data_IF_482530446381
#
_entry.id   IF_482530446381
#
_cell.length_a   1.000
_cell.length_b   1.000
_cell.length_c   1.000
_cell.angle_alpha   90.00
_cell.angle_beta   90.00
_cell.angle_gamma   90.00
#
_symmetry.space_group_name_H-M   'P 1'
#
loop_
_entity.id
_entity.type
_entity.pdbx_description
1 polymer ?
#
# COMPACT_ATOMS: atom_id res chain seq x y z
N UNK A 1 -4.63 23.30 -9.05
CA UNK A 1 -5.24 22.29 -8.21
C UNK A 1 -6.71 22.95 -8.50
N UNK A 2 -7.82 22.28 -8.09
CA UNK A 2 -9.06 22.44 -7.93
C UNK A 2 -9.11 24.03 -6.92
N UNK A 3 -9.89 25.06 -7.62
CA UNK A 3 -9.41 26.21 -6.61
C UNK A 3 -11.29 26.51 -5.79
N UNK A 4 -11.01 25.92 -4.45
CA UNK A 4 -12.19 26.01 -3.63
C UNK A 4 -12.87 27.26 -3.75
N UNK A 5 -14.30 27.32 -3.07
CA UNK A 5 -15.14 25.93 -3.68
C UNK A 5 -15.55 25.47 -4.98
N UNK A 6 -15.36 24.56 -5.43
CA UNK A 6 -15.41 24.09 -7.12
C UNK A 6 -16.33 22.43 -6.77
N UNK A 7 -17.15 22.41 -7.98
CA UNK A 7 -17.56 21.05 -8.39
C UNK A 7 -16.54 20.65 -9.68
N UNK A 8 -15.98 19.72 -9.22
CA UNK A 8 -15.24 18.91 -10.17
C UNK A 8 -16.13 18.01 -11.30
N UNK A 9 -15.31 18.28 -12.64
CA UNK A 9 -16.08 17.35 -13.44
C UNK A 9 -16.58 15.90 -12.63
N UNK A 10 -17.41 15.09 -13.82
CA UNK A 10 -17.86 14.19 -13.23
C UNK A 10 -16.89 12.78 -12.62
N UNK A 11 -16.58 11.74 -12.05
CA UNK A 11 -15.71 10.82 -11.84
C UNK A 11 -16.23 9.75 -12.23
N UNK A 12 -15.44 8.11 -12.96
CA UNK A 12 -16.64 7.69 -13.24
C UNK A 12 -15.47 6.33 -12.17
N UNK A 13 -16.27 5.51 -11.62
CA UNK A 13 -15.35 4.55 -10.70
C UNK A 13 -16.33 2.76 -10.99
N UNK A 14 -15.86 2.02 -10.63
CA UNK A 14 -16.65 1.04 -10.26
C UNK A 14 -18.35 1.19 -10.02
N UNK A 15 -18.83 1.84 -8.61
CA UNK A 15 -19.60 1.88 -8.03
C UNK A 15 -20.61 2.97 -8.81
N UNK A 16 -20.06 3.51 -10.26
CA UNK A 16 -21.18 4.88 -10.60
C UNK A 16 -20.10 6.00 -11.00
N UNK A 17 -20.87 7.05 -11.44
CA UNK A 17 -20.37 8.23 -11.38
C UNK A 17 -20.59 9.21 -10.28
N UNK A 18 -19.43 10.28 -9.80
CA UNK A 18 -19.41 10.92 -8.39
C UNK A 18 -19.58 12.18 -9.19
N UNK A 19 -20.30 12.81 -8.22
CA UNK A 19 -19.79 14.25 -7.93
C UNK A 19 -19.44 15.16 -7.44
N UNK A 20 -18.33 15.31 -6.60
CA UNK A 20 -17.10 16.17 -5.86
C UNK A 20 -17.08 17.54 -5.45
N UNK A 21 -17.83 17.92 -4.85
CA UNK A 21 -17.43 19.36 -4.52
C UNK A 21 -16.43 19.55 -3.54
N UNK A 22 -15.07 20.04 -3.75
CA UNK A 22 -14.06 20.65 -3.38
C UNK A 22 -14.55 21.33 -2.28
N UNK A 23 -14.59 21.51 -1.01
CA UNK A 23 -14.95 22.78 0.04
C UNK A 23 -13.30 23.37 0.23
N UNK A 24 -12.21 22.86 0.35
CA UNK A 24 -11.48 23.45 0.99
C UNK A 24 -9.83 22.51 0.46
N UNK A 25 -8.68 23.06 0.63
CA UNK A 25 -7.50 22.09 0.20
C UNK A 25 -6.81 23.09 1.44
N UNK A 26 -6.66 21.72 2.43
CA UNK A 26 -5.77 21.68 3.57
C UNK A 26 -4.18 21.62 3.15
N UNK A 27 -3.29 22.10 3.48
CA UNK A 27 -1.61 22.31 3.07
C UNK A 27 -1.00 21.04 4.14
N UNK A 28 -0.80 19.85 3.41
CA UNK A 28 -0.23 18.44 4.22
C UNK A 28 1.24 19.11 4.39
N UNK A 29 1.52 18.74 5.33
CA UNK A 29 3.48 18.76 5.53
C UNK A 29 3.62 17.31 5.54
N UNK A 30 5.10 17.61 5.31
CA UNK A 30 5.49 15.83 5.05
C UNK A 30 6.72 16.12 5.99
N UNK A 31 6.25 16.03 7.26
CA UNK A 31 7.37 15.86 8.19
C UNK A 31 7.75 13.96 8.11
N UNK A 32 9.45 14.52 8.48
CA UNK A 32 10.50 13.07 8.73
C UNK A 32 9.30 12.36 8.80
N UNK A 33 8.80 11.85 10.11
CA UNK A 33 8.31 10.73 10.70
C UNK A 33 7.07 10.45 9.73
N UNK A 34 6.28 10.88 8.82
CA UNK A 34 5.03 10.85 8.19
C UNK A 34 6.38 10.18 6.61
N UNK A 35 7.10 10.70 6.37
CA UNK A 35 7.90 10.45 5.23
C UNK A 35 8.49 8.85 5.37
N UNK A 36 9.02 8.78 6.29
CA UNK A 36 9.48 7.18 6.88
C UNK A 36 8.30 6.02 6.87
N UNK A 37 6.60 6.93 7.49
CA UNK A 37 6.09 6.11 7.60
C UNK A 37 5.19 5.52 5.85
N UNK A 38 4.98 6.48 5.02
CA UNK A 38 4.85 6.36 3.43
C UNK A 38 5.96 5.07 3.07
N UNK A 39 7.21 5.96 3.10
CA UNK A 39 7.85 4.82 2.51
C UNK A 39 7.66 3.53 3.48
N UNK A 40 7.23 3.29 4.00
CA UNK A 40 7.68 2.12 4.62
C UNK A 40 6.52 1.46 4.39
N UNK A 41 5.44 1.54 4.43
CA UNK A 41 3.78 1.31 4.03
C UNK A 41 4.31 0.84 2.31
N UNK A 42 4.29 1.79 1.75
CA UNK A 42 4.82 1.27 0.33
C UNK A 42 5.71 0.56 -0.35
N UNK A 43 6.96 0.07 0.68
CA UNK A 43 7.42 -0.35 0.23
C UNK A 43 6.88 -2.22 1.20
N UNK A 44 6.54 -2.13 1.88
CA UNK A 44 6.04 -3.08 2.29
C UNK A 44 4.60 -4.13 1.79
N UNK A 45 4.07 -3.13 1.30
CA UNK A 45 3.01 -3.15 -0.22
C UNK A 45 3.61 -3.86 -1.14
N UNK A 46 4.91 -3.09 -2.09
CA UNK A 46 5.66 -3.17 -2.94
C UNK A 46 6.21 -5.25 -3.15
N UNK A 47 6.46 -5.17 -1.24
CA UNK A 47 7.27 -6.61 -1.13
C UNK A 47 6.39 -7.58 -1.16
N UNK A 48 5.39 -7.05 -0.55
CA UNK A 48 4.35 -8.50 -0.46
C UNK A 48 3.80 -8.89 -1.81
N UNK A 49 3.17 -8.19 -3.31
CA UNK A 49 3.18 -7.92 -4.42
C UNK A 49 4.46 -8.96 -5.09
N UNK A 50 5.40 -8.35 -4.89
CA UNK A 50 6.65 -9.59 -5.33
C UNK A 50 6.86 -10.79 -5.26
N UNK A 51 7.10 -11.05 -2.96
CA UNK A 51 6.77 -12.29 -2.97
C UNK A 51 5.75 -12.97 -2.97
N UNK A 52 4.40 -12.64 -3.55
CA UNK A 52 3.28 -13.59 -3.99
C UNK A 52 3.48 -13.56 -5.43
N UNK A 53 4.76 -13.17 -6.24
CA UNK A 53 4.94 -14.17 -7.47
C UNK A 53 6.10 -15.19 -7.32
N UNK A 54 6.11 -15.70 -6.34
CA UNK A 54 7.22 -16.54 -6.19
C UNK A 54 6.78 -17.42 -4.98
N UNK A 55 7.16 -18.78 -6.09
CA UNK A 55 6.74 -19.75 -5.11
C UNK A 55 7.70 -20.22 -3.78
N UNK A 56 7.41 -20.38 -3.07
CA UNK A 56 8.34 -20.41 -1.84
C UNK A 56 8.20 -21.93 -1.41
N UNK A 57 9.18 -22.49 -1.84
CA UNK A 57 9.63 -24.03 -2.03
C UNK A 57 10.54 -23.97 -0.70
N UNK A 58 9.75 -24.51 0.44
CA UNK A 58 10.27 -25.08 1.85
C UNK A 58 10.51 -26.42 2.14
N UNK A 59 11.43 -26.45 1.66
CA UNK A 59 12.73 -28.19 1.96
C UNK A 59 12.92 -27.72 3.11
N UNK A 60 12.24 -28.19 4.41
CA UNK A 60 12.65 -28.01 5.80
C UNK A 60 12.86 -29.55 6.00
N UNK A 61 14.19 -30.19 5.23
CA UNK A 61 14.44 -31.34 5.87
C UNK A 61 15.07 -31.15 7.50
N UNK A 62 14.26 -31.75 8.23
CA UNK A 62 14.79 -31.90 9.73
C UNK A 62 15.10 -33.65 9.88
N UNK A 63 16.61 -33.14 9.90
CA UNK A 63 17.62 -34.40 9.46
C UNK A 63 17.41 -35.03 10.75
N UNK A 64 16.25 -35.60 11.66
CA UNK A 64 17.03 -36.72 13.03
C UNK A 64 17.75 -37.18 13.53
N UNK A 65 18.91 -37.01 13.54
CA UNK A 65 19.94 -37.76 14.51
C UNK A 65 19.71 -38.92 15.01
N UNK A 66 19.37 -39.78 15.11
CA UNK A 66 19.37 -41.11 15.63
C UNK A 66 20.65 -41.83 16.33
N UNK A 67 21.46 -41.38 17.49
CA UNK A 67 22.49 -41.95 17.70
C UNK A 67 22.11 -42.21 18.99
N UNK A 68 21.57 -44.10 18.30
CA UNK A 68 21.76 -44.70 19.80
C UNK A 68 22.41 -45.95 19.29
N UNK A 69 23.61 -46.73 20.09
CA UNK A 69 24.20 -47.37 20.54
C UNK A 69 25.15 -48.11 19.67
#
# INVERSE_FOLDING_TARGET
AANPPEVLKPIVTAQGVHLILVEEIVQGELDDQLRYQIISDLFSGWLKQQIGKIEVVKNLELSTTKSEE
#
